data_IF_010894647116
#
_entry.id   IF_010894647116
#
_cell.length_a   1.000
_cell.length_b   1.000
_cell.length_c   1.000
_cell.angle_alpha   90.00
_cell.angle_beta   90.00
_cell.angle_gamma   90.00
#
_symmetry.space_group_name_H-M   'P 1'
#
loop_
_entity.id
_entity.type
_entity.pdbx_description
1 polymer ?
#
# COMPACT_ATOMS: atom_id res chain seq x y z
N UNK A 1 -53.77 62.60 30.91
CA UNK A 1 -54.23 61.40 30.12
C UNK A 1 -53.25 60.42 29.31
N UNK A 2 -52.79 59.70 29.68
CA UNK A 2 -51.97 58.47 29.02
C UNK A 2 -50.21 58.71 28.37
N UNK A 3 -49.22 58.49 29.18
CA UNK A 3 -48.72 57.29 29.55
C UNK A 3 -48.29 55.87 28.68
N UNK A 4 -46.96 55.96 28.50
CA UNK A 4 -46.68 54.76 27.83
C UNK A 4 -45.11 55.06 27.02
N UNK A 5 -44.06 54.39 28.42
CA UNK A 5 -42.89 54.12 27.73
C UNK A 5 -42.64 52.70 27.04
N UNK A 6 -41.76 52.73 26.39
CA UNK A 6 -41.24 51.57 25.74
C UNK A 6 -39.86 50.71 26.70
N UNK A 7 -40.48 50.03 27.27
CA UNK A 7 -39.19 48.78 27.75
C UNK A 7 -39.05 48.07 27.21
N UNK A 8 -37.46 48.16 26.24
CA UNK A 8 -37.16 47.17 25.66
C UNK A 8 -36.46 45.63 26.73
N UNK A 9 -37.42 44.71 26.55
CA UNK A 9 -36.79 43.36 27.47
C UNK A 9 -35.36 42.50 26.47
N UNK A 10 -34.60 42.88 26.38
CA UNK A 10 -33.16 41.56 26.02
C UNK A 10 -33.89 40.72 26.97
N UNK A 11 -34.15 39.33 26.03
CA UNK A 11 -34.49 38.24 26.49
C UNK A 11 -32.90 37.39 26.25
N UNK A 12 -32.50 36.72 27.03
CA UNK A 12 -31.22 35.69 26.71
C UNK A 12 -31.87 34.45 26.48
N UNK A 13 -31.25 34.13 25.19
CA UNK A 13 -31.69 32.77 24.71
C UNK A 13 -30.49 31.71 25.20
N UNK A 14 -31.05 31.00 26.38
CA UNK A 14 -29.84 29.88 26.80
C UNK A 14 -30.18 28.75 25.65
N UNK A 15 -28.81 28.82 25.05
CA UNK A 15 -28.14 27.61 24.22
C UNK A 15 -28.00 26.87 25.06
N UNK A 16 -29.20 25.69 25.23
CA UNK A 16 -29.31 24.43 25.66
C UNK A 16 -28.45 23.88 24.68
N UNK A 17 -26.88 23.59 25.25
CA UNK A 17 -25.96 22.33 24.31
C UNK A 17 -26.88 21.05 24.27
N UNK A 18 -27.86 20.46 23.17
CA UNK A 18 -28.19 18.91 23.33
C UNK A 18 -26.66 18.04 23.45
N UNK A 19 -25.82 18.17 24.58
CA UNK A 19 -24.83 17.13 24.22
C UNK A 19 -26.08 15.42 23.55
N UNK A 20 -25.37 15.42 22.80
CA UNK A 20 -25.95 14.02 21.69
C UNK A 20 -25.03 12.74 22.58
N UNK A 21 -25.53 12.22 23.78
CA UNK A 21 -24.84 10.94 24.47
C UNK A 21 -25.14 10.13 23.24
N UNK A 22 -23.78 9.89 22.54
CA UNK A 22 -23.61 9.13 21.34
C UNK A 22 -23.74 7.57 22.11
N UNK A 23 -24.63 6.69 21.40
CA UNK A 23 -25.07 5.01 21.97
C UNK A 23 -23.84 4.39 21.78
N UNK A 24 -23.13 3.66 22.76
CA UNK A 24 -21.84 3.13 22.68
C UNK A 24 -22.60 1.99 22.00
N UNK A 25 -21.68 1.41 21.08
CA UNK A 25 -21.80 0.62 19.83
C UNK A 25 -21.78 -0.82 20.64
N UNK A 26 -22.67 -1.67 19.92
CA UNK A 26 -23.29 -3.03 20.91
C UNK A 26 -21.69 -3.44 20.88
N UNK A 27 -21.67 -4.37 21.76
CA UNK A 27 -20.46 -5.83 22.19
C UNK A 27 -19.71 -6.33 21.01
N UNK A 28 -21.06 -6.53 19.57
CA UNK A 28 -20.00 -7.45 18.78
C UNK A 28 -19.33 -6.36 17.71
N UNK A 29 -19.93 -5.32 17.31
CA UNK A 29 -19.30 -4.19 17.01
C UNK A 29 -18.06 -3.89 17.45
N UNK A 30 -17.70 -3.91 18.67
CA UNK A 30 -16.73 -3.94 19.05
C UNK A 30 -15.72 -4.67 19.75
N UNK A 31 -16.02 -5.98 19.23
CA UNK A 31 -15.40 -7.46 19.41
C UNK A 31 -14.63 -7.45 17.90
N UNK A 32 -15.53 -6.74 16.88
CA UNK A 32 -15.22 -6.75 15.53
C UNK A 32 -13.90 -5.65 15.13
N UNK A 33 -13.94 -4.78 15.69
CA UNK A 33 -13.39 -3.70 15.54
C UNK A 33 -12.15 -4.00 16.35
N UNK A 34 -11.73 -4.76 17.82
CA UNK A 34 -10.67 -5.00 18.89
C UNK A 34 -9.79 -6.19 17.28
N UNK A 35 -10.59 -7.02 17.20
CA UNK A 35 -10.05 -7.85 15.91
C UNK A 35 -9.27 -7.94 14.92
N UNK A 36 -9.94 -6.89 13.82
CA UNK A 36 -9.30 -6.08 12.99
C UNK A 36 -7.89 -5.36 13.65
N UNK A 37 -7.89 -4.56 14.48
CA UNK A 37 -6.70 -4.03 15.34
C UNK A 37 -5.95 -4.95 16.02
N UNK A 38 -5.93 -6.39 16.67
CA UNK A 38 -5.33 -7.16 16.96
C UNK A 38 -4.49 -7.28 15.60
N UNK A 39 -5.40 -7.59 14.29
CA UNK A 39 -4.65 -8.06 13.41
C UNK A 39 -3.73 -7.27 12.87
N UNK A 40 -4.19 -6.20 12.63
CA UNK A 40 -3.48 -5.68 12.15
C UNK A 40 -1.95 -4.48 12.68
N UNK A 41 -1.97 -4.97 14.09
CA UNK A 41 -0.45 -4.73 15.25
C UNK A 41 0.37 -6.00 14.70
N UNK A 42 -0.39 -7.47 14.80
CA UNK A 42 0.38 -8.74 14.55
C UNK A 42 0.94 -8.75 13.02
N UNK A 43 0.37 -8.06 12.15
CA UNK A 43 0.87 -7.17 10.97
C UNK A 43 2.44 -6.90 11.17
N UNK A 44 2.24 -5.64 11.53
CA UNK A 44 3.38 -4.91 12.02
C UNK A 44 4.40 -5.16 12.49
N UNK A 45 3.64 -6.28 13.41
CA UNK A 45 4.97 -6.72 14.53
C UNK A 45 5.21 -8.51 13.04
N UNK A 46 5.08 -8.63 11.89
CA UNK A 46 5.69 -9.39 11.11
C UNK A 46 4.83 -10.57 11.65
N UNK A 47 4.39 -11.06 12.84
CA UNK A 47 3.38 -12.32 13.07
C UNK A 47 2.87 -12.75 12.93
N UNK A 48 2.64 -12.74 10.54
CA UNK A 48 1.90 -13.37 9.39
C UNK A 48 1.32 -14.60 10.03
N UNK A 49 1.79 -15.34 10.63
CA UNK A 49 0.46 -16.54 11.25
C UNK A 49 -0.64 -16.00 12.19
N UNK A 50 -0.44 -14.94 13.16
CA UNK A 50 -1.08 -14.80 13.98
C UNK A 50 -2.19 -13.98 13.23
N UNK A 51 -1.65 -12.89 12.58
CA UNK A 51 -1.72 -11.94 11.86
C UNK A 51 -3.29 -12.51 10.85
N UNK A 52 -2.83 -13.50 10.42
CA UNK A 52 -3.79 -14.27 9.03
C UNK A 52 -4.97 -15.00 9.47
N UNK A 53 -4.67 -15.67 11.12
CA UNK A 53 -5.70 -15.96 12.07
C UNK A 53 -6.56 -14.54 12.39
N UNK A 54 -6.46 -13.93 12.67
CA UNK A 54 -6.45 -12.72 13.69
C UNK A 54 -7.53 -11.86 12.49
N UNK A 55 -7.20 -11.86 10.90
CA UNK A 55 -8.00 -10.90 10.10
C UNK A 55 -8.62 -12.11 9.61
N UNK A 56 -9.24 -13.37 9.60
CA UNK A 56 -9.37 -14.23 9.49
C UNK A 56 -11.18 -14.48 10.39
N UNK A 57 -10.57 -13.98 11.56
CA UNK A 57 -11.37 -13.91 12.56
C UNK A 57 -12.34 -12.65 12.55
N UNK A 58 -11.32 -11.50 12.20
CA UNK A 58 -12.11 -10.53 12.00
C UNK A 58 -13.64 -10.00 10.65
N UNK A 59 -12.79 -10.83 9.80
CA UNK A 59 -13.74 -11.11 8.47
C UNK A 59 -15.01 -11.74 8.73
N UNK A 60 -15.14 -12.73 9.52
CA UNK A 60 -16.30 -13.53 10.07
C UNK A 60 -17.32 -12.86 10.96
N UNK A 61 -16.36 -11.87 11.29
CA UNK A 61 -17.30 -10.87 12.75
C UNK A 61 -17.88 -9.54 11.81
N UNK A 62 -17.35 -9.56 10.71
CA UNK A 62 -17.59 -7.97 10.58
C UNK A 62 -18.65 -8.78 9.18
N UNK A 63 -18.91 -9.82 8.82
CA UNK A 63 -19.91 -10.70 8.23
C UNK A 63 -21.19 -10.88 8.64
N UNK A 64 -20.59 -10.94 10.18
CA UNK A 64 -22.02 -11.45 11.20
C UNK A 64 -22.78 -10.32 11.51
N UNK A 65 -21.91 -9.09 10.98
CA UNK A 65 -22.62 -7.59 11.08
C UNK A 65 -23.26 -7.32 9.83
N UNK A 66 -23.22 -8.00 8.79
CA UNK A 66 -23.72 -7.43 7.46
C UNK A 66 -22.15 -5.95 6.99
N UNK A 67 -21.69 -6.01 7.45
CA UNK A 67 -20.45 -4.68 7.45
C UNK A 67 -19.79 -5.32 6.19
N UNK A 68 -20.16 -5.27 5.22
CA UNK A 68 -19.10 -5.73 3.73
C UNK A 68 -18.01 -4.80 3.49
N UNK A 69 -17.44 -3.97 3.89
CA UNK A 69 -17.07 -3.02 4.21
C UNK A 69 -15.56 -3.68 4.68
N UNK A 70 -16.00 -3.36 5.84
CA UNK A 70 -14.66 -3.78 6.75
C UNK A 70 -14.15 -5.12 6.85
N UNK A 71 -15.52 -6.18 6.46
CA UNK A 71 -15.51 -7.25 6.36
C UNK A 71 -13.96 -7.83 5.08
N UNK A 72 -14.44 -6.85 4.10
CA UNK A 72 -13.50 -7.36 2.88
C UNK A 72 -12.11 -6.26 3.53
N UNK A 73 -11.86 -5.37 3.68
CA UNK A 73 -10.69 -5.14 4.77
C UNK A 73 -9.85 -5.76 5.07
N UNK A 74 -10.82 -6.60 6.10
CA UNK A 74 -10.44 -7.83 6.55
C UNK A 74 -9.58 -8.79 6.02
N UNK A 75 -10.19 -9.47 4.92
CA UNK A 75 -9.76 -10.48 4.19
C UNK A 75 -8.53 -9.82 3.42
N UNK A 76 -8.35 -8.71 2.64
CA UNK A 76 -7.57 -8.10 2.18
C UNK A 76 -6.85 -8.37 3.24
N UNK A 77 -6.58 -7.83 4.29
CA UNK A 77 -5.10 -8.04 5.40
C UNK A 77 -5.02 -9.55 5.85
N UNK A 78 -5.62 -10.47 5.52
CA UNK A 78 -5.57 -11.94 5.30
C UNK A 78 -4.51 -12.23 4.44
N UNK A 79 -5.28 -11.94 3.08
CA UNK A 79 -4.42 -12.14 2.07
C UNK A 79 -2.87 -11.55 1.58
N UNK A 80 -2.92 -10.76 2.16
CA UNK A 80 -1.20 -10.09 2.80
C UNK A 80 -0.42 -10.47 3.80
N UNK A 81 -1.07 -11.43 4.69
CA UNK A 81 -0.16 -12.51 5.93
C UNK A 81 -0.30 -13.52 5.36
N UNK A 82 -1.12 -14.23 4.49
CA UNK A 82 -0.88 -15.06 3.27
C UNK A 82 0.00 -15.47 2.48
N UNK A 83 0.61 -14.19 1.35
CA UNK A 83 1.44 -14.04 1.01
C UNK A 83 2.86 -13.82 1.21
N UNK A 84 2.58 -13.01 2.91
CA UNK A 84 4.02 -12.79 3.42
C UNK A 84 4.60 -14.54 4.14
N UNK A 85 3.84 -15.72 4.31
CA UNK A 85 3.72 -16.58 4.49
C UNK A 85 4.18 -17.54 3.23
N UNK A 86 3.92 -17.34 2.24
CA UNK A 86 4.35 -17.98 0.75
C UNK A 86 3.33 -18.52 0.58
N UNK A 87 2.07 -18.70 1.36
CA UNK A 87 0.92 -19.54 0.80
C UNK A 87 -0.18 -18.73 -0.32
N UNK A 88 0.52 -18.41 -1.10
CA UNK A 88 0.15 -18.03 -2.76
C UNK A 88 -1.09 -18.27 -3.15
N UNK A 89 -1.48 -19.47 -3.14
CA UNK A 89 -2.85 -20.37 -3.70
C UNK A 89 -3.85 -19.62 -2.43
N UNK A 90 -3.78 -19.58 -1.56
CA UNK A 90 -4.88 -19.40 -0.26
C UNK A 90 -5.12 -18.02 -0.42
N UNK A 91 -3.91 -17.13 -0.88
CA UNK A 91 -4.30 -16.01 -0.91
C UNK A 91 -5.17 -15.52 -2.45
N UNK A 92 -4.55 -16.29 -3.39
CA UNK A 92 -5.63 -16.28 -4.55
C UNK A 92 -6.97 -16.47 -4.40
N UNK A 93 -7.06 -17.54 -4.05
CA UNK A 93 -8.74 -17.99 -3.46
C UNK A 93 -9.32 -17.00 -2.88
N UNK A 94 -9.08 -16.37 -1.85
CA UNK A 94 -9.35 -15.71 -1.21
C UNK A 94 -9.50 -14.29 -2.05
N UNK A 95 -8.54 -14.01 -2.47
CA UNK A 95 -9.29 -12.65 -3.23
C UNK A 95 -10.57 -12.79 -4.32
N UNK A 96 -9.72 -13.58 -5.43
CA UNK A 96 -11.00 -13.90 -6.44
C UNK A 96 -12.16 -14.55 -5.64
N UNK A 97 -12.74 -14.86 -4.33
CA UNK A 97 -13.45 -14.96 -3.36
C UNK A 97 -14.48 -13.19 -3.09
N UNK A 98 -13.78 -11.89 -3.34
CA UNK A 98 -13.91 -10.92 -2.74
C UNK A 98 -14.34 -10.58 -4.78
N UNK A 99 -13.56 -11.25 -5.78
CA UNK A 99 -14.33 -10.30 -6.66
C UNK A 99 -15.32 -11.54 -7.47
N UNK A 100 -16.00 -11.73 -6.53
CA UNK A 100 -17.27 -12.98 -7.43
C UNK A 100 -18.26 -12.41 -6.75
N UNK A 101 -17.92 -11.66 -5.65
CA UNK A 101 -19.35 -10.98 -4.82
C UNK A 101 -19.24 -9.60 -5.39
N UNK A 102 -20.73 -8.98 -5.26
CA UNK A 102 -21.11 -7.82 -6.05
C UNK A 102 -21.28 -7.33 -4.11
N UNK A 103 -21.43 -7.71 -3.50
CA UNK A 103 -21.47 -7.08 -2.33
C UNK A 103 -20.80 -6.71 -1.37
N UNK A 104 -19.30 -6.85 -2.49
CA UNK A 104 -18.04 -5.79 -2.06
C UNK A 104 -18.08 -4.68 -2.40
N UNK A 105 -17.67 -3.64 -1.88
CA UNK A 105 -17.47 -2.49 -2.51
C UNK A 105 -16.41 -2.51 -3.49
N UNK A 106 -16.68 -1.17 -4.37
CA UNK A 106 -15.31 -1.28 -5.90
C UNK A 106 -14.18 -1.59 -5.60
N UNK A 107 -13.98 -0.22 -4.25
CA UNK A 107 -12.65 -0.11 -3.65
C UNK A 107 -12.11 -1.37 -3.73
N UNK A 108 -13.14 -2.27 -2.23
CA UNK A 108 -12.07 -3.73 -1.72
C UNK A 108 -11.79 -4.20 -3.29
N UNK A 109 -12.70 -4.35 -3.99
CA UNK A 109 -12.81 -5.17 -5.15
C UNK A 109 -11.02 -5.00 -6.00
N UNK A 110 -11.25 -3.40 -6.03
CA UNK A 110 -10.04 -2.77 -7.14
C UNK A 110 -8.88 -2.99 -5.86
N UNK A 111 -8.92 -3.39 -5.10
CA UNK A 111 -7.45 -3.63 -3.97
C UNK A 111 -7.38 -5.05 -4.24
N UNK A 112 -8.25 -5.87 -4.61
CA UNK A 112 -8.06 -7.68 -4.18
C UNK A 112 -7.57 -7.34 -6.03
N UNK A 113 -8.01 -7.05 -7.04
CA UNK A 113 -7.29 -7.11 -8.18
C UNK A 113 -5.77 -6.58 -8.26
N UNK A 114 -5.52 -5.62 -7.22
CA UNK A 114 -4.05 -5.14 -7.02
C UNK A 114 -3.41 -6.16 -6.41
N UNK A 115 -3.59 -6.72 -5.16
CA UNK A 115 -3.00 -7.89 -4.51
C UNK A 115 -2.90 -8.98 -5.70
N UNK A 116 -4.00 -9.29 -6.47
CA UNK A 116 -3.78 -10.48 -7.40
C UNK A 116 -2.43 -10.06 -8.42
N UNK A 117 -2.32 -9.19 -8.80
CA UNK A 117 -1.66 -8.63 -9.93
C UNK A 117 0.12 -8.33 -8.97
N UNK A 118 0.51 -8.35 -8.03
CA UNK A 118 1.76 -8.23 -6.93
C UNK A 118 1.81 -10.27 -7.11
N UNK A 119 0.75 -10.94 -6.73
CA UNK A 119 1.48 -12.29 -6.83
C UNK A 119 1.46 -13.23 -7.87
N UNK A 120 0.70 -12.22 -9.02
CA UNK A 120 1.09 -12.99 -10.63
C UNK A 120 2.45 -12.45 -10.83
N UNK A 121 2.67 -11.29 -10.01
CA UNK A 121 3.57 -10.63 -10.87
C UNK A 121 5.51 -11.20 -9.95
N UNK A 122 5.05 -12.20 -8.64
CA UNK A 122 5.75 -13.15 -8.04
C UNK A 122 5.98 -14.34 -8.57
N UNK A 123 4.85 -14.68 -9.25
CA UNK A 123 4.89 -15.88 -10.32
C UNK A 123 6.16 -15.55 -11.62
N UNK A 124 6.08 -14.51 -12.10
CA UNK A 124 6.72 -14.12 -13.45
C UNK A 124 5.33 -14.17 -14.30
N UNK A 125 3.86 -14.50 -14.00
CA UNK A 125 3.05 -14.56 -15.09
C UNK A 125 2.44 -12.77 -15.12
N UNK A 126 3.03 -12.41 -15.77
CA UNK A 126 3.22 -10.91 -16.28
C UNK A 126 1.96 -10.33 -17.15
N UNK A 127 1.23 -10.94 -17.77
CA UNK A 127 0.09 -11.11 -19.06
C UNK A 127 -0.99 -10.78 -17.60
N UNK A 128 -1.15 -12.06 -16.89
CA UNK A 128 -2.01 -11.92 -15.48
C UNK A 128 -1.99 -10.95 -14.16
N UNK A 129 -0.95 -10.07 -14.36
CA UNK A 129 -0.59 -9.30 -13.67
C UNK A 129 -1.16 -8.54 -14.04
N UNK A 130 -1.22 -7.56 -15.65
CA UNK A 130 -1.91 -6.89 -16.30
C UNK A 130 -3.16 -6.73 -16.73
N UNK A 131 -3.40 -8.08 -16.68
CA UNK A 131 -5.32 -7.87 -16.47
C UNK A 131 -5.90 -7.61 -15.48
N UNK A 132 -5.20 -7.58 -14.00
CA UNK A 132 -5.31 -7.27 -12.94
C UNK A 132 -5.51 -6.24 -12.75
N UNK A 133 -4.18 -5.32 -13.04
CA UNK A 133 -3.68 -4.01 -12.80
C UNK A 133 -5.16 -3.64 -13.69
N UNK A 134 -5.64 -4.35 -15.28
CA UNK A 134 -6.97 -3.25 -15.14
C UNK A 134 -7.95 -3.86 -14.60
N UNK A 135 -8.16 -4.43 -14.06
CA UNK A 135 -9.38 -4.68 -13.14
C UNK A 135 -9.59 -4.00 -12.32
N UNK A 136 -7.84 -3.66 -11.50
CA UNK A 136 -8.09 -2.71 -10.58
C UNK A 136 -8.16 -1.35 -10.86
N UNK A 137 -7.71 -1.01 -12.11
CA UNK A 137 -7.92 0.81 -12.87
C UNK A 137 -9.40 0.85 -12.93
N UNK A 138 -10.21 -0.12 -13.18
CA UNK A 138 -11.51 0.10 -13.83
C UNK A 138 -12.16 0.25 -12.70
N UNK A 139 -12.13 -0.24 -11.20
CA UNK A 139 -12.56 -0.05 -10.35
C UNK A 139 -12.39 0.51 -9.32
N UNK A 140 -10.99 1.05 -9.71
CA UNK A 140 -10.50 2.38 -9.08
C UNK A 140 -11.56 3.57 -9.35
N UNK A 141 -11.99 4.13 -8.23
CA UNK A 141 -12.20 5.79 -8.56
C UNK A 141 -11.20 6.42 -8.61
N UNK A 142 -11.24 7.74 -9.28
CA UNK A 142 -10.07 8.34 -9.56
C UNK A 142 -9.67 8.96 -8.51
N UNK A 143 -9.96 8.74 -7.40
CA UNK A 143 -9.48 9.35 -5.80
C UNK A 143 -9.05 8.10 -5.16
N UNK A 144 -8.71 6.74 -6.03
CA UNK A 144 -8.28 6.00 -4.94
C UNK A 144 -6.35 5.79 -5.00
N UNK A 145 -5.87 5.38 -3.82
CA UNK A 145 -4.67 5.96 -3.44
C UNK A 145 -3.85 4.61 -4.28
N UNK A 146 -4.64 3.55 -4.94
CA UNK A 146 -3.81 2.69 -5.31
C UNK A 146 -3.34 3.27 -7.00
N UNK A 147 -3.88 4.74 -7.44
CA UNK A 147 -3.12 5.06 -8.78
C UNK A 147 -1.82 4.62 -8.91
N UNK A 148 -0.98 5.06 -7.72
CA UNK A 148 0.60 5.41 -8.01
C UNK A 148 1.18 4.04 -7.58
N UNK A 149 0.55 2.88 -6.97
CA UNK A 149 0.30 1.53 -6.83
C UNK A 149 0.90 1.13 -7.83
N UNK A 150 -0.49 1.02 -8.91
CA UNK A 150 -0.67 0.47 -10.31
C UNK A 150 -0.08 0.97 -11.45
N UNK A 151 0.39 2.03 -11.32
CA UNK A 151 1.63 2.83 -12.41
C UNK A 151 2.94 2.21 -11.88
N UNK A 152 3.23 2.05 -10.74
CA UNK A 152 4.81 1.31 -10.40
C UNK A 152 4.39 -0.07 -10.76
N UNK A 153 3.62 -0.83 -10.16
CA UNK A 153 3.55 -2.06 -10.49
C UNK A 153 3.75 -2.34 -12.38
N UNK A 154 3.11 -1.76 -13.08
CA UNK A 154 2.86 -1.24 -14.71
C UNK A 154 4.44 -1.39 -15.07
N UNK A 155 5.02 -0.33 -14.40
CA UNK A 155 6.55 0.18 -15.01
C UNK A 155 7.26 -1.33 -14.69
N UNK A 156 7.32 -1.91 -12.90
CA UNK A 156 8.35 -2.79 -12.75
C UNK A 156 7.96 -4.13 -13.46
N UNK A 157 6.89 -4.45 -14.64
CA UNK A 157 6.19 -5.27 -15.06
C UNK A 157 7.26 -5.05 -16.72
N UNK A 158 7.22 -3.58 -16.93
CA UNK A 158 7.93 -3.16 -18.05
C UNK A 158 9.40 -3.43 -18.20
N UNK A 159 9.75 -2.87 -17.24
CA UNK A 159 11.37 -3.14 -17.05
C UNK A 159 11.46 -4.15 -17.27
N UNK A 160 11.15 -5.65 -16.35
CA UNK A 160 11.34 -7.07 -16.43
C UNK A 160 11.00 -7.63 -17.65
N UNK A 161 10.07 -7.19 -18.79
CA UNK A 161 10.23 -7.32 -19.82
C UNK A 161 11.11 -6.59 -21.09
N UNK A 162 12.08 -5.82 -20.65
CA UNK A 162 13.17 -4.84 -21.27
C UNK A 162 12.51 -3.30 -21.91
N UNK A 163 11.12 -3.27 -21.65
CA UNK A 163 10.69 -2.30 -21.63
C UNK A 163 10.84 -0.43 -21.10
N UNK A 164 12.64 -0.44 -21.19
CA UNK A 164 13.02 1.01 -20.39
C UNK A 164 11.89 2.03 -20.33
N UNK A 165 11.74 2.39 -21.14
CA UNK A 165 10.92 3.74 -21.87
C UNK A 165 9.60 3.25 -21.24
N UNK A 166 8.61 2.35 -21.33
CA UNK A 166 7.49 2.18 -20.68
C UNK A 166 7.95 2.79 -19.05
N UNK A 167 8.67 1.50 -18.60
CA UNK A 167 9.08 1.95 -17.13
C UNK A 167 9.22 3.10 -16.94
N UNK A 168 9.59 4.21 -17.85
CA UNK A 168 10.21 5.46 -17.16
C UNK A 168 8.51 6.46 -17.50
N UNK A 169 7.81 6.10 -18.61
CA UNK A 169 6.82 6.46 -18.58
C UNK A 169 5.93 6.20 -17.40
N UNK A 170 5.81 4.94 -16.94
CA UNK A 170 4.96 4.94 -15.72
C UNK A 170 5.31 5.23 -14.13
N UNK A 171 7.03 5.37 -14.59
CA UNK A 171 7.21 6.32 -13.39
C UNK A 171 7.31 7.76 -13.06
N UNK A 172 7.08 8.12 -14.07
CA UNK A 172 6.90 9.63 -14.25
C UNK A 172 5.21 9.67 -13.93
N UNK A 173 3.87 9.05 -14.76
CA UNK A 173 3.05 8.78 -14.05
C UNK A 173 2.57 9.09 -12.59
N UNK A 174 3.14 8.15 -12.15
CA UNK A 174 3.31 7.32 -10.53
C UNK A 174 3.34 9.17 -9.50
N UNK A 175 4.65 9.97 -9.88
CA UNK A 175 5.15 11.04 -9.64
C UNK A 175 4.16 11.94 -9.74
N UNK A 176 3.88 12.34 -10.77
CA UNK A 176 3.02 13.00 -11.09
C UNK A 176 1.61 13.33 -10.33
N UNK A 177 1.23 12.39 -9.54
CA UNK A 177 0.10 12.12 -9.31
C UNK A 177 -0.23 13.16 -7.94
N UNK A 178 -1.14 13.92 -8.02
CA UNK A 178 -1.76 14.40 -6.73
C UNK A 178 -1.92 13.79 -5.21
N UNK A 179 -0.91 14.43 -4.12
CA UNK A 179 -0.93 13.55 -3.49
C UNK A 179 -0.26 11.93 -3.24
N UNK A 180 0.59 11.47 -4.25
CA UNK A 180 1.10 10.33 -4.37
C UNK A 180 1.77 10.32 -2.82
N UNK A 181 1.51 9.69 -2.16
CA UNK A 181 2.16 8.97 -0.85
C UNK A 181 3.86 8.78 -0.93
N UNK A 182 4.55 9.51 -0.22
CA UNK A 182 6.19 9.46 -0.05
C UNK A 182 6.87 7.78 -0.57
N UNK A 183 6.25 6.68 0.40
CA UNK A 183 6.49 5.12 -0.26
C UNK A 183 6.33 5.14 -1.76
N UNK A 184 5.52 5.40 -2.15
CA UNK A 184 5.23 5.23 -3.88
C UNK A 184 6.21 6.21 -4.75
N UNK A 185 6.03 7.22 -3.89
CA UNK A 185 7.18 8.42 -5.01
C UNK A 185 8.66 7.74 -4.94
N UNK A 186 9.12 7.43 -3.74
CA UNK A 186 10.50 6.17 -3.88
C UNK A 186 10.24 5.13 -4.85
N UNK A 187 9.17 4.36 -4.68
CA UNK A 187 8.88 3.26 -5.63
C UNK A 187 9.35 3.71 -7.07
N UNK A 188 8.87 4.90 -7.36
CA UNK A 188 8.98 5.40 -8.90
C UNK A 188 10.06 5.61 -8.92
N UNK A 189 11.02 6.61 -8.14
CA UNK A 189 12.25 6.97 -8.75
C UNK A 189 13.34 6.08 -8.84
N UNK A 190 13.04 4.51 -7.72
CA UNK A 190 13.66 3.08 -7.61
C UNK A 190 13.68 2.87 -9.39
N UNK A 191 12.43 2.96 -9.76
CA UNK A 191 12.37 2.41 -11.01
C UNK A 191 12.53 3.25 -12.51
N UNK A 192 12.84 4.95 -12.15
CA UNK A 192 13.19 5.86 -13.24
C UNK A 192 14.80 5.60 -12.83
N UNK A 193 15.49 5.28 -11.81
CA UNK A 193 16.77 5.14 -11.89
C UNK A 193 17.25 3.27 -12.20
N UNK A 194 16.52 2.50 -12.61
CA UNK A 194 16.76 1.28 -12.93
C UNK A 194 16.76 1.35 -14.64
N UNK A 195 15.64 2.19 -15.00
CA UNK A 195 15.14 2.31 -16.60
C UNK A 195 16.24 3.51 -16.93
N UNK A 196 17.11 4.39 -16.45
CA UNK A 196 18.01 5.23 -16.87
C UNK A 196 19.35 4.40 -16.71
N UNK A 197 19.93 3.29 -15.72
CA UNK A 197 20.71 2.47 -16.39
C UNK A 197 20.68 1.72 -17.47
N UNK A 198 19.54 0.94 -18.37
CA UNK A 198 19.34 0.48 -19.27
C UNK A 198 19.88 1.42 -20.39
N UNK A 199 19.60 2.92 -20.41
CA UNK A 199 20.05 3.67 -21.22
C UNK A 199 21.51 3.95 -21.45
N UNK A 200 22.05 3.54 -20.02
CA UNK A 200 23.64 3.84 -19.71
C UNK A 200 23.75 5.58 -19.04
N UNK A 201 22.44 5.82 -18.92
CA UNK A 201 22.20 7.37 -18.04
C UNK A 201 22.75 7.28 -16.44
N UNK A 202 24.19 7.11 -16.07
CA UNK A 202 24.37 6.89 -14.82
C UNK A 202 24.46 7.96 -13.90
N UNK A 203 24.30 9.36 -14.65
CA UNK A 203 24.67 10.36 -13.61
C UNK A 203 22.72 10.55 -13.50
N UNK A 204 21.87 10.39 -14.18
CA UNK A 204 20.48 10.58 -14.21
C UNK A 204 19.81 8.93 -13.25
N UNK A 205 20.59 7.82 -13.80
CA UNK A 205 20.15 6.74 -12.45
C UNK A 205 20.57 7.15 -11.14
N UNK A 206 21.65 7.63 -11.17
CA UNK A 206 22.73 7.89 -9.57
C UNK A 206 21.82 8.94 -8.80
N UNK A 207 21.03 9.76 -9.13
CA UNK A 207 20.51 10.62 -8.49
C UNK A 207 18.79 10.26 -8.55
N UNK A 208 18.47 9.39 -9.48
CA UNK A 208 16.77 9.02 -8.94
C UNK A 208 17.02 8.04 -7.56
N UNK A 209 18.28 6.99 -7.30
CA UNK A 209 18.32 6.46 -6.61
C UNK A 209 18.52 6.54 -5.22
N UNK A 210 19.46 7.96 -5.49
CA UNK A 210 19.89 8.44 -4.42
C UNK A 210 18.78 9.32 -3.28
N UNK A 211 17.57 9.53 -4.48
CA UNK A 211 16.57 10.22 -3.86
C UNK A 211 15.49 9.35 -3.51
N UNK A 212 15.46 8.20 -4.15
CA UNK A 212 14.57 7.14 -3.00
C UNK A 212 14.67 6.84 -1.93
N UNK A 213 16.56 6.60 -2.19
CA UNK A 213 17.36 6.00 -0.94
C UNK A 213 16.63 7.05 0.16
N UNK A 214 16.82 8.21 -0.09
CA UNK A 214 16.59 9.49 1.34
C UNK A 214 15.32 9.19 1.59
N UNK A 215 14.25 9.40 0.76
CA UNK A 215 12.91 8.92 1.18
C UNK A 215 12.77 7.60 2.15
N UNK A 216 13.44 6.81 1.31
CA UNK A 216 12.68 5.35 2.06
C UNK A 216 13.44 5.53 3.69
N UNK A 217 14.33 6.04 3.30
CA UNK A 217 15.48 6.43 5.15
C UNK A 217 14.40 6.97 5.78
N UNK A 218 13.96 7.59 5.35
CA UNK A 218 13.08 9.36 6.31
C UNK A 218 11.55 8.47 6.54
N UNK A 219 11.29 7.66 5.84
CA UNK A 219 9.94 6.24 5.86
C UNK A 219 10.60 5.20 7.14
N UNK A 220 11.57 4.77 7.20
CA UNK A 220 12.14 3.90 8.30
C UNK A 220 11.75 2.53 7.46
N UNK A 221 12.12 2.52 6.29
CA UNK A 221 11.10 0.97 5.56
C UNK A 221 12.80 0.34 5.06
N UNK A 222 13.15 -0.52 6.35
CA UNK A 222 14.39 -1.56 5.22
C UNK A 222 14.40 -2.03 4.33
N UNK A 223 13.08 -2.66 3.75
CA UNK A 223 13.17 -3.69 2.95
C UNK A 223 13.86 -2.58 1.52
N UNK A 224 12.98 -1.56 1.74
CA UNK A 224 12.96 -1.15 0.38
C UNK A 224 14.42 0.30 0.54
N UNK A 225 14.96 0.65 1.84
CA UNK A 225 16.29 0.34 1.48
C UNK A 225 17.18 -0.42 1.09
N UNK A 226 17.08 -1.08 1.45
CA UNK A 226 18.00 -2.35 1.12
C UNK A 226 17.85 -2.53 -0.49
N UNK A 227 16.50 -2.63 -0.89
CA UNK A 227 16.48 -2.36 -2.34
C UNK A 227 17.15 -1.39 -2.80
N UNK A 228 16.95 -0.42 -2.90
CA UNK A 228 17.94 0.69 -3.22
C UNK A 228 19.16 0.87 -3.20
N UNK A 229 19.47 -0.03 -2.15
CA UNK A 229 20.88 -0.02 -1.43
C UNK A 229 21.78 -0.88 -3.24
N UNK A 230 21.06 -2.06 -3.25
CA UNK A 230 20.69 -2.79 -4.24
C UNK A 230 21.31 -2.74 -5.35
N UNK A 231 19.90 -1.18 -5.83
CA UNK A 231 20.58 -0.73 -7.18
C UNK A 231 21.33 0.53 -7.60
N UNK A 232 21.90 1.14 -6.15
CA UNK A 232 22.82 1.77 -6.35
C UNK A 232 24.44 0.74 -6.21
N UNK A 233 23.92 -0.46 -6.25
CA UNK A 233 25.38 -1.36 -6.29
C UNK A 233 25.63 -2.04 -7.87
N UNK A 234 23.94 -2.22 -8.33
CA UNK A 234 24.22 -2.47 -9.84
C UNK A 234 24.59 -1.40 -10.40
N UNK A 235 24.11 0.14 -9.91
CA UNK A 235 24.53 0.96 -10.65
C UNK A 235 25.76 0.79 -10.67
N UNK A 236 26.88 0.86 -9.74
CA UNK A 236 28.18 1.14 -9.37
C UNK A 236 29.17 0.26 -9.97
N UNK A 237 28.35 -0.97 -9.85
CA UNK A 237 29.20 -2.37 -11.32
C UNK A 237 28.80 -1.64 -12.44
N UNK A 238 28.05 -1.72 -12.88
CA UNK A 238 27.75 -1.17 -14.48
C UNK A 238 28.67 0.04 -15.17
N UNK A 239 28.88 0.75 -14.01
CA UNK A 239 29.40 2.66 -14.40
C UNK A 239 31.06 2.03 -14.16
N UNK A 240 31.46 1.16 -12.95
CA UNK A 240 32.79 0.83 -12.75
C UNK A 240 33.33 1.62 -11.67
N UNK A 241 31.63 1.85 -10.73
CA UNK A 241 32.31 2.86 -9.21
C UNK A 241 32.44 1.73 -8.41
N UNK A 242 33.70 2.08 -7.74
CA UNK A 242 34.45 1.58 -6.74
C UNK A 242 33.72 1.08 -5.72
N UNK A 243 32.66 1.92 -5.29
CA UNK A 243 31.42 1.99 -3.86
C UNK A 243 30.79 0.76 -4.65
N UNK A 244 30.75 0.02 -5.37
CA UNK A 244 29.78 -1.51 -5.82
C UNK A 244 29.61 -1.98 -4.26
N UNK A 245 30.93 -2.47 -3.88
CA UNK A 245 31.04 -3.78 -2.96
C UNK A 245 30.27 -3.20 -1.67
N UNK A 246 31.02 -1.48 -1.41
CA UNK A 246 30.35 -0.83 -0.06
C UNK A 246 29.10 -0.85 0.30
N UNK A 247 28.25 -0.87 -1.40
CA UNK A 247 26.73 -0.40 -1.65
C UNK A 247 26.27 -2.26 -1.16
N UNK A 248 26.77 -2.82 -1.45
CA UNK A 248 26.29 -4.24 -1.58
C UNK A 248 26.10 -5.00 0.07
N UNK A 249 27.64 -4.73 0.29
CA UNK A 249 27.64 -5.49 2.07
C UNK A 249 26.79 -4.38 2.55
N UNK A 250 26.69 -2.85 2.47
CA UNK A 250 25.53 -2.14 3.14
C UNK A 250 23.89 -2.56 3.30
N UNK A 251 23.72 -3.45 1.80
CA UNK A 251 22.42 -3.74 1.44
C UNK A 251 22.02 -4.78 1.96
N UNK A 252 22.80 -6.14 2.19
CA UNK A 252 23.10 -7.52 3.23
C UNK A 252 22.83 -6.74 4.91
N UNK A 253 23.66 -5.62 5.42
CA UNK A 253 23.65 -5.52 6.84
C UNK A 253 22.58 -4.66 6.98
N UNK A 254 21.67 -3.93 6.21
CA UNK A 254 20.10 -3.38 6.52
C UNK A 254 19.43 -4.72 6.35
N UNK A 255 19.22 -6.11 5.88
CA UNK A 255 18.43 -7.26 5.55
C UNK A 255 18.79 -7.79 6.71
N UNK A 256 19.90 -8.42 6.98
CA UNK A 256 20.37 -8.96 8.41
C UNK A 256 20.01 -8.29 9.47
N UNK A 257 19.77 -6.93 9.32
CA UNK A 257 19.36 -6.81 11.08
C UNK A 257 17.78 -6.28 11.32
N UNK A 258 17.14 -6.38 9.45
CA UNK A 258 15.68 -5.98 9.60
C UNK A 258 14.85 -7.40 9.70
N UNK A 259 15.81 -8.46 9.28
CA UNK A 259 15.32 -10.16 9.28
C UNK A 259 15.04 -10.55 7.14
N UNK A 260 15.69 -11.27 7.05
CA UNK A 260 15.63 -11.44 5.89
C UNK A 260 14.50 -11.93 5.30
N UNK A 261 13.15 -11.88 6.03
CA UNK A 261 12.07 -12.08 5.96
C UNK A 261 11.46 -10.77 4.92
N UNK A 262 11.81 -9.52 5.63
CA UNK A 262 11.94 -8.18 5.16
C UNK A 262 12.38 -7.84 3.77
N UNK A 263 13.94 -8.57 3.52
CA UNK A 263 14.15 -8.17 2.48
C UNK A 263 13.68 -9.32 0.84
N UNK A 264 12.97 -10.42 1.54
CA UNK A 264 12.44 -10.71 0.53
C UNK A 264 11.16 -10.45 -0.45
N UNK A 265 10.93 -9.40 -0.03
CA UNK A 265 9.03 -9.02 -0.37
C UNK A 265 9.34 -8.19 -1.72
N UNK A 266 10.58 -7.23 -2.07
CA UNK A 266 10.63 -6.22 -2.95
C UNK A 266 11.25 -6.46 -3.80
#
# INVERSE_FOLDING_TARGET
>A
MKWFPWFSWILPLLLAGCAAQGVAPPALQKQAAAASQQAARASTGQNWRAAAALWREAARRHLALDDWTMAGGAQLGQAQALRALGQSAEAVALLDGLLRSDAYPAAIRAEAHYQLALLASEQGEADAALVHLDGAQRLADGKSGLAAAIANLRGRLALRGGDASAARRFAAEAISLPGVEPHERANALRLQGRAAMRDKDWPGARRALDAALVLDRGLARPGAIAADLKALAELATASGDPAAASLASRAAAVCAAAGDMVCRLD
#
